data_IF_161670781700
#
_entry.id   IF_161670781700
#
_cell.length_a   1.000
_cell.length_b   1.000
_cell.length_c   1.000
_cell.angle_alpha   90.00
_cell.angle_beta   90.00
_cell.angle_gamma   90.00
#
_symmetry.space_group_name_H-M   'P 1'
#
loop_
_entity.id
_entity.type
_entity.pdbx_description
1 polymer ?
#
# COMPACT_ATOMS: atom_id res chain seq x y z
N UNK A 1 -7.21 -13.09 23.98
CA UNK A 1 -8.10 -12.43 22.80
C UNK A 1 -7.17 -12.81 21.31
N UNK A 2 -7.36 -14.19 21.05
CA UNK A 2 -6.58 -14.62 19.80
C UNK A 2 -6.68 -13.87 18.57
N UNK A 3 -6.36 -13.03 18.13
CA UNK A 3 -6.29 -12.82 16.45
C UNK A 3 -6.22 -13.94 15.91
N UNK A 4 -8.03 -14.07 15.04
CA UNK A 4 -7.93 -15.01 13.83
C UNK A 4 -6.99 -14.76 13.20
N UNK A 5 -6.15 -15.24 12.27
CA UNK A 5 -5.55 -14.64 10.97
C UNK A 5 -6.55 -15.29 10.14
N UNK A 6 -7.19 -15.06 9.27
CA UNK A 6 -8.44 -14.80 8.34
C UNK A 6 -7.20 -14.90 7.02
N UNK A 7 -6.74 -16.71 6.76
CA UNK A 7 -5.73 -16.97 5.72
C UNK A 7 -7.40 -17.00 5.01
N UNK A 8 -7.22 -15.78 4.02
CA UNK A 8 -8.15 -16.30 2.83
C UNK A 8 -7.43 -17.04 1.86
N UNK A 9 -8.03 -18.34 1.95
CA UNK A 9 -7.51 -19.51 1.77
C UNK A 9 -8.49 -19.56 0.07
N UNK A 10 -8.11 -18.42 -0.56
CA UNK A 10 -8.87 -18.67 -1.92
C UNK A 10 -8.15 -20.02 -2.38
N UNK A 11 -9.39 -21.05 -2.55
CA UNK A 11 -9.67 -22.50 -3.25
C UNK A 11 -8.82 -21.97 -4.64
N UNK A 12 -7.87 -22.29 -4.89
CA UNK A 12 -7.71 -23.00 -5.82
C UNK A 12 -8.39 -23.89 -7.05
N UNK A 13 -9.17 -22.86 -8.04
CA UNK A 13 -9.92 -23.82 -9.04
C UNK A 13 -8.83 -24.37 -9.42
N UNK A 14 -8.60 -25.91 -9.45
CA UNK A 14 -8.09 -27.02 -9.64
C UNK A 14 -8.78 -27.01 -10.82
N UNK A 15 -9.01 -26.36 -11.94
CA UNK A 15 -9.49 -26.50 -13.14
C UNK A 15 -8.19 -27.90 -13.82
N UNK A 16 -9.25 -29.24 -13.64
CA UNK A 16 -9.02 -30.42 -14.77
C UNK A 16 -7.85 -30.86 -14.96
N UNK A 17 -7.16 -31.42 -14.09
CA UNK A 17 -6.19 -32.43 -14.73
C UNK A 17 -6.29 -33.40 -16.43
N UNK A 18 -5.73 -33.34 -16.95
CA UNK A 18 -5.52 -33.86 -18.30
C UNK A 18 -5.64 -33.79 -19.53
N UNK A 19 -6.48 -32.58 -20.36
CA UNK A 19 -6.51 -31.81 -21.16
C UNK A 19 -5.28 -30.93 -21.81
N UNK A 20 -4.10 -31.42 -22.44
CA UNK A 20 -3.38 -31.01 -23.10
C UNK A 20 -3.75 -29.26 -23.76
N UNK A 21 -3.60 -28.36 -23.25
CA UNK A 21 -3.98 -27.04 -24.10
C UNK A 21 -2.97 -27.12 -24.92
N UNK A 22 -3.41 -26.61 -26.44
CA UNK A 22 -2.58 -26.36 -27.42
C UNK A 22 -1.49 -25.28 -27.32
N UNK A 23 -0.49 -25.37 -27.29
CA UNK A 23 0.69 -24.23 -27.33
C UNK A 23 1.37 -23.91 -28.84
N UNK A 24 1.52 -22.59 -29.06
CA UNK A 24 1.58 -22.28 -30.18
C UNK A 24 2.50 -20.92 -29.75
N UNK A 25 4.05 -20.80 -30.80
CA UNK A 25 4.89 -19.79 -31.01
C UNK A 25 4.29 -18.33 -31.22
N UNK A 26 4.95 -17.47 -31.09
CA UNK A 26 4.92 -16.02 -31.43
C UNK A 26 4.76 -15.76 -32.77
N UNK A 27 5.40 -16.62 -33.50
CA UNK A 27 5.51 -17.03 -35.13
C UNK A 27 4.43 -17.80 -36.02
N UNK A 28 3.47 -18.32 -35.39
CA UNK A 28 2.06 -19.06 -35.75
C UNK A 28 1.17 -18.19 -35.28
N UNK A 29 1.03 -17.04 -34.48
CA UNK A 29 0.04 -16.22 -34.32
C UNK A 29 0.20 -14.78 -34.78
N UNK A 30 -1.09 -14.12 -35.51
CA UNK A 30 -1.08 -12.62 -36.12
C UNK A 30 -2.26 -12.07 -35.13
N UNK A 31 -2.23 -10.71 -35.17
CA UNK A 31 -3.54 -9.78 -34.34
C UNK A 31 -4.16 -9.08 -35.64
N UNK A 32 -5.95 -8.80 -35.28
CA UNK A 32 -6.13 -8.11 -35.75
C UNK A 32 -7.11 -7.83 -34.63
N UNK A 33 -7.49 -6.19 -35.34
CA UNK A 33 -8.75 -5.61 -34.16
C UNK A 33 -8.85 -6.40 -33.07
N UNK A 34 -7.38 -6.42 -32.04
CA UNK A 34 -7.76 -7.32 -30.69
C UNK A 34 -7.87 -8.42 -30.49
N UNK A 35 -8.31 -9.21 -31.11
CA UNK A 35 -8.39 -10.76 -32.01
C UNK A 35 -7.08 -11.39 -32.14
N UNK A 36 -6.18 -12.50 -31.49
CA UNK A 36 -5.18 -12.90 -31.60
C UNK A 36 -5.92 -14.37 -32.54
N UNK A 37 -5.31 -14.80 -33.82
CA UNK A 37 -5.33 -15.80 -34.74
C UNK A 37 -4.18 -16.80 -35.14
N UNK A 38 -4.27 -17.82 -35.51
CA UNK A 38 -3.18 -18.70 -36.07
C UNK A 38 -3.28 -18.17 -37.73
N UNK A 39 -1.91 -18.54 -37.95
CA UNK A 39 -1.79 -17.62 -38.96
C UNK A 39 -2.11 -18.64 -40.38
N UNK A 40 -2.33 -20.08 -39.84
CA UNK A 40 -2.59 -21.06 -40.56
C UNK A 40 -3.67 -21.26 -41.71
N UNK A 41 -5.05 -20.69 -40.47
CA UNK A 41 -6.37 -20.40 -40.77
C UNK A 41 -7.43 -19.74 -40.71
N UNK A 42 -6.54 -18.59 -40.18
CA UNK A 42 -6.92 -17.44 -39.40
C UNK A 42 -8.37 -17.73 -38.54
N UNK A 43 -8.14 -18.90 -38.01
CA UNK A 43 -9.55 -19.13 -36.38
C UNK A 43 -8.63 -18.78 -35.19
N UNK A 44 -9.84 -18.09 -34.73
CA UNK A 44 -9.06 -17.47 -33.07
C UNK A 44 -8.58 -18.16 -32.91
N UNK A 45 -7.24 -17.80 -31.40
CA UNK A 45 -6.38 -18.68 -31.00
C UNK A 45 -7.33 -19.44 -29.79
N UNK A 46 -7.21 -20.49 -29.04
CA UNK A 46 -7.66 -21.34 -27.69
C UNK A 46 -6.51 -21.84 -27.26
N UNK A 47 -6.08 -21.52 -26.68
CA UNK A 47 -4.94 -22.35 -25.79
C UNK A 47 -4.03 -21.37 -25.65
N UNK A 48 -2.41 -21.71 -25.35
CA UNK A 48 -1.26 -20.97 -24.50
C UNK A 48 -0.53 -20.86 -26.02
N UNK A 49 -0.59 -19.25 -26.13
CA UNK A 49 0.61 -18.66 -26.78
C UNK A 49 2.11 -18.52 -25.98
N UNK A 50 3.54 -18.76 -26.26
CA UNK A 50 4.29 -18.55 -25.84
C UNK A 50 5.35 -17.32 -26.73
N UNK A 51 6.00 -16.79 -26.39
CA UNK A 51 6.70 -15.31 -26.27
C UNK A 51 8.02 -15.35 -25.88
N UNK A 52 8.88 -15.23 -26.55
CA UNK A 52 10.34 -14.44 -25.66
C UNK A 52 9.79 -13.05 -25.15
N UNK A 53 10.07 -12.90 -23.71
CA UNK A 53 10.01 -11.50 -22.86
C UNK A 53 11.40 -10.72 -22.32
N UNK A 54 11.50 -10.48 -23.15
CA UNK A 54 12.43 -9.37 -22.85
C UNK A 54 14.10 -10.10 -23.09
N UNK A 55 15.16 -9.27 -23.32
CA UNK A 55 16.47 -10.17 -22.53
C UNK A 55 16.44 -11.34 -21.90
N UNK A 56 15.62 -11.23 -20.72
CA UNK A 56 15.59 -11.86 -19.16
C UNK A 56 15.09 -13.06 -19.33
N UNK A 57 13.78 -13.34 -19.97
CA UNK A 57 12.97 -14.82 -19.71
C UNK A 57 11.70 -15.00 -20.48
N UNK A 58 10.86 -15.54 -20.36
CA UNK A 58 9.87 -16.19 -21.14
C UNK A 58 8.64 -15.51 -20.94
N UNK A 59 7.29 -15.59 -21.47
CA UNK A 59 5.61 -15.56 -21.08
C UNK A 59 4.95 -16.42 -21.52
N UNK A 60 3.97 -16.62 -21.51
CA UNK A 60 2.84 -17.22 -21.76
C UNK A 60 1.46 -16.37 -21.76
N UNK A 61 0.55 -16.28 -22.46
CA UNK A 61 -0.26 -15.84 -23.06
C UNK A 61 -1.72 -16.80 -23.08
N UNK A 62 -2.51 -16.90 -22.67
CA UNK A 62 -3.93 -17.80 -22.12
C UNK A 62 -5.04 -17.30 -23.23
N UNK A 63 -5.35 -18.14 -23.84
CA UNK A 63 -6.29 -17.17 -25.12
C UNK A 63 -7.90 -18.08 -25.09
N UNK A 64 -9.20 -17.19 -24.95
CA UNK A 64 -9.76 -17.88 -25.30
C UNK A 64 -10.78 -17.19 -26.37
N UNK A 65 -10.87 -17.96 -27.38
CA UNK A 65 -11.99 -16.94 -28.85
C UNK A 65 -10.91 -16.11 -29.52
N UNK A 66 -9.48 -16.20 -29.27
CA UNK A 66 -8.49 -15.08 -30.00
C UNK A 66 -8.28 -14.00 -28.77
N UNK A 67 -9.30 -14.15 -27.71
CA UNK A 67 -8.74 -13.09 -26.67
C UNK A 67 -8.07 -13.30 -24.97
N UNK A 68 -7.06 -13.13 -24.62
CA UNK A 68 -6.02 -13.15 -23.75
C UNK A 68 -7.05 -12.62 -22.31
N UNK A 69 -6.83 -13.51 -21.40
CA UNK A 69 -7.25 -13.26 -20.33
C UNK A 69 -6.70 -14.00 -19.15
N UNK A 70 -5.27 -14.20 -19.24
CA UNK A 70 -3.72 -14.61 -18.23
C UNK A 70 -3.42 -14.29 -19.23
N UNK A 71 -1.47 -14.16 -18.22
CA UNK A 71 -0.69 -13.93 -18.67
C UNK A 71 0.25 -14.58 -17.60
N UNK A 72 1.03 -14.98 -17.90
CA UNK A 72 2.66 -15.57 -17.16
C UNK A 72 3.92 -15.11 -17.45
N UNK A 73 5.04 -14.60 -16.66
CA UNK A 73 6.23 -14.08 -17.53
C UNK A 73 6.81 -15.59 -16.50
N UNK A 74 8.26 -15.73 -16.72
CA UNK A 74 9.31 -16.44 -16.15
C UNK A 74 10.60 -16.32 -16.41
N UNK A 75 11.16 -15.60 -14.76
CA UNK A 75 13.01 -15.12 -14.95
C UNK A 75 13.74 -16.32 -16.29
N UNK A 76 14.76 -16.23 -16.26
CA UNK A 76 15.52 -17.29 -16.70
C UNK A 76 15.77 -18.39 -16.23
N UNK A 77 15.72 -18.11 -14.95
CA UNK A 77 15.94 -18.97 -13.90
C UNK A 77 15.00 -20.04 -13.88
N UNK A 78 13.84 -19.60 -14.61
CA UNK A 78 12.52 -20.79 -14.78
C UNK A 78 11.49 -20.31 -13.81
N UNK A 79 11.87 -19.28 -12.60
CA UNK A 79 11.08 -19.48 -11.70
C UNK A 79 10.02 -18.15 -12.39
N UNK A 80 8.44 -18.47 -12.09
CA UNK A 80 7.29 -17.11 -12.26
C UNK A 80 7.76 -16.32 -11.45
N UNK A 81 7.86 -14.83 -12.80
CA UNK A 81 8.41 -13.33 -12.11
C UNK A 81 6.95 -12.64 -12.02
N UNK A 82 5.89 -13.14 -12.76
CA UNK A 82 4.62 -12.66 -12.95
C UNK A 82 3.45 -12.99 -13.25
N UNK A 83 2.17 -12.83 -12.61
CA UNK A 83 0.96 -13.53 -13.43
C UNK A 83 -0.48 -12.75 -12.98
N UNK A 84 -1.10 -12.20 -14.00
CA UNK A 84 -1.67 -11.40 -13.81
C UNK A 84 -3.24 -11.82 -15.24
N UNK A 85 -4.62 -11.26 -14.74
CA UNK A 85 -5.49 -11.20 -15.31
C UNK A 85 -6.00 -10.20 -16.83
N UNK A 86 -6.39 -10.07 -17.70
CA UNK A 86 -6.32 -9.41 -18.56
C UNK A 86 -7.81 -8.82 -19.18
N UNK A 87 -8.28 -8.01 -19.24
CA UNK A 87 -9.90 -8.09 -19.86
C UNK A 87 -9.36 -6.44 -20.87
N UNK A 88 -9.93 -6.57 -22.12
CA UNK A 88 -9.71 -5.74 -23.17
C UNK A 88 -8.21 -5.41 -23.56
N UNK A 89 -7.35 -6.33 -22.97
CA UNK A 89 -5.30 -6.17 -22.69
C UNK A 89 -5.52 -5.11 -21.77
N UNK A 90 -6.18 -4.59 -20.83
CA UNK A 90 -5.65 -3.98 -19.48
C UNK A 90 -5.93 -4.84 -18.31
N UNK A 91 -5.10 -4.49 -17.51
CA UNK A 91 -5.11 -5.69 -16.09
C UNK A 91 -6.31 -5.51 -15.67
N UNK A 92 -7.06 -6.31 -15.42
CA UNK A 92 -8.57 -6.24 -14.59
C UNK A 92 -8.50 -8.10 -13.91
N UNK A 93 -8.30 -7.77 -12.68
CA UNK A 93 -8.67 -9.16 -11.93
C UNK A 93 -7.12 -9.24 -11.33
N UNK A 94 -7.25 -10.40 -10.34
CA UNK A 94 -5.89 -10.80 -9.81
C UNK A 94 -4.31 -10.37 -9.99
N UNK A 95 -3.29 -9.60 -9.57
CA UNK A 95 -2.02 -9.96 -10.27
C UNK A 95 -1.03 -10.43 -9.17
N UNK A 96 0.33 -10.86 -9.58
CA UNK A 96 0.97 -11.29 -8.36
C UNK A 96 2.13 -11.20 -8.77
N UNK A 97 3.20 -10.81 -8.50
CA UNK A 97 4.28 -10.68 -9.09
C UNK A 97 5.51 -11.18 -7.92
N UNK A 98 6.86 -11.78 -8.25
CA UNK A 98 8.09 -12.68 -7.58
C UNK A 98 9.10 -12.65 -7.97
N UNK A 99 9.98 -11.86 -6.87
CA UNK A 99 11.61 -12.06 -7.47
C UNK A 99 12.09 -13.42 -7.63
N UNK A 100 13.43 -13.35 -8.05
CA UNK A 100 14.53 -14.20 -8.54
C UNK A 100 14.28 -15.11 -7.77
N UNK A 101 14.29 -15.40 -6.82
CA UNK A 101 14.13 -16.41 -5.23
C UNK A 101 12.91 -17.19 -5.63
N UNK A 102 12.13 -16.73 -6.05
CA UNK A 102 10.48 -17.12 -5.80
C UNK A 102 10.03 -16.53 -4.88
N UNK A 103 9.90 -15.80 -4.36
CA UNK A 103 9.76 -15.09 -3.14
C UNK A 103 8.56 -13.76 -3.72
N UNK A 104 7.12 -14.05 -3.07
CA UNK A 104 6.05 -13.41 -3.73
C UNK A 104 6.36 -11.87 -3.51
N UNK A 105 6.80 -10.72 -3.98
CA UNK A 105 6.68 -8.93 -3.42
C UNK A 105 5.45 -8.84 -3.83
N UNK A 106 4.95 -8.71 -4.58
CA UNK A 106 3.16 -8.11 -4.61
C UNK A 106 2.23 -8.75 -5.05
N UNK A 107 1.29 -8.48 -4.76
CA UNK A 107 -0.52 -8.98 -5.04
C UNK A 107 -1.44 -7.91 -4.98
N UNK A 108 -2.07 -8.06 -5.44
CA UNK A 108 -3.69 -7.19 -5.25
C UNK A 108 -4.25 -7.61 -6.50
N UNK A 109 -5.52 -6.43 -6.63
CA UNK A 109 -6.38 -6.78 -8.19
C UNK A 109 -6.06 -5.27 -9.12
N UNK A 110 -6.33 -5.39 -10.10
CA UNK A 110 -6.91 -4.34 -11.32
C UNK A 110 -8.37 -4.64 -11.56
N UNK A 111 -8.73 -3.67 -11.56
CA UNK A 111 -9.71 -3.14 -12.83
C UNK A 111 -9.79 -2.17 -13.43
N UNK A 112 -10.32 -2.93 -14.80
CA UNK A 112 -10.25 -1.61 -16.06
C UNK A 112 -9.27 -0.82 -15.89
N UNK A 113 -7.50 -1.57 -15.74
CA UNK A 113 -6.27 -1.07 -16.04
C UNK A 113 -5.82 -0.13 -14.28
N UNK A 114 -6.19 -0.51 -13.72
CA UNK A 114 -6.25 0.73 -12.60
C UNK A 114 -6.09 -0.35 -11.10
N UNK A 115 -5.56 0.24 -10.04
CA UNK A 115 -5.57 -0.52 -8.82
C UNK A 115 -6.92 -0.55 -8.07
N UNK A 116 -7.07 -1.69 -8.04
CA UNK A 116 -8.41 -2.09 -7.00
C UNK A 116 -8.26 -2.55 -5.66
N UNK A 117 -9.17 -2.17 -4.57
CA UNK A 117 -9.25 -3.18 -3.52
C UNK A 117 -7.55 -3.26 -3.14
N UNK A 118 -7.28 -4.47 -1.93
CA UNK A 118 -6.32 -4.40 -1.33
C UNK A 118 -5.06 -4.93 -1.98
N UNK A 119 -4.46 -3.75 -1.67
CA UNK A 119 -2.77 -4.39 -2.35
C UNK A 119 -1.83 -4.99 -1.34
N UNK A 120 -0.83 -5.59 -1.59
CA UNK A 120 -0.27 -6.04 -0.64
C UNK A 120 1.62 -6.12 -1.08
N UNK A 121 2.31 -5.55 -0.24
CA UNK A 121 3.84 -6.09 -1.16
C UNK A 121 4.45 -6.65 0.02
N UNK A 122 6.07 -7.28 0.00
CA UNK A 122 6.72 -7.90 0.54
C UNK A 122 7.83 -7.39 0.63
N UNK A 123 8.68 -7.25 1.12
CA UNK A 123 10.37 -7.26 1.50
C UNK A 123 10.78 -8.52 0.84
N UNK A 124 12.08 -8.63 0.55
CA UNK A 124 12.96 -9.53 -0.41
C UNK A 124 13.14 -10.72 0.83
N UNK A 125 12.90 -10.43 2.32
CA UNK A 125 13.07 -11.53 2.85
C UNK A 125 11.52 -12.38 2.83
N UNK A 126 10.83 -11.83 2.41
CA UNK A 126 9.66 -12.29 2.44
C UNK A 126 8.89 -11.59 3.43
N UNK A 127 8.89 -10.47 4.25
CA UNK A 127 8.14 -10.05 5.69
C UNK A 127 7.71 -9.00 4.99
N UNK A 128 6.20 -8.45 5.55
CA UNK A 128 5.00 -7.92 4.80
C UNK A 128 5.85 -6.48 5.24
N UNK A 129 5.53 -5.74 3.78
CA UNK A 129 6.49 -4.26 3.62
C UNK A 129 5.31 -3.34 3.93
N UNK A 130 4.12 -3.38 3.21
CA UNK A 130 2.85 -2.79 3.28
C UNK A 130 1.75 -3.04 2.80
N UNK A 131 0.48 -2.44 3.04
CA UNK A 131 -0.53 -2.91 2.89
C UNK A 131 -1.39 -1.26 2.63
N UNK A 132 -2.09 -1.45 0.98
CA UNK A 132 -2.70 -0.31 0.20
C UNK A 132 -4.20 -0.42 -0.19
N UNK A 133 -4.99 0.22 0.45
CA UNK A 133 -6.11 -0.05 -0.06
C UNK A 133 -6.81 0.69 -1.69
N UNK A 134 -7.05 0.39 -2.34
CA UNK A 134 -7.45 1.15 -3.70
C UNK A 134 -8.72 1.23 -3.82
N UNK A 135 -9.33 2.57 -4.49
CA UNK A 135 -10.50 2.48 -5.07
C UNK A 135 -10.43 3.65 -6.26
N UNK A 136 -10.66 3.20 -7.49
CA UNK A 136 -10.87 4.14 -8.75
C UNK A 136 -9.42 4.81 -8.80
N UNK A 137 -8.63 3.71 -9.04
CA UNK A 137 -7.11 3.91 -9.52
C UNK A 137 -6.73 4.96 -8.15
N UNK A 138 -7.55 5.40 -7.00
CA UNK A 138 -6.97 6.16 -5.76
C UNK A 138 -6.79 5.54 -4.11
N UNK A 139 -5.37 5.44 -3.81
CA UNK A 139 -5.49 5.00 -2.15
C UNK A 139 -6.64 5.64 -1.56
N UNK A 140 -7.42 4.62 -0.91
CA UNK A 140 -8.65 5.12 -0.08
C UNK A 140 -9.15 3.98 1.05
N UNK A 141 -8.76 4.57 2.38
CA UNK A 141 -9.28 3.94 3.27
C UNK A 141 -7.74 3.33 4.09
N UNK A 142 -7.25 2.40 4.41
CA UNK A 142 -6.44 1.45 4.86
C UNK A 142 -4.99 1.62 4.25
N UNK A 143 -3.75 2.04 5.33
CA UNK A 143 -2.14 2.09 4.72
C UNK A 143 -1.47 1.73 5.95
N UNK A 144 -0.97 0.54 5.51
CA UNK A 144 0.29 0.25 6.79
C UNK A 144 1.30 -0.23 5.91
N UNK A 145 2.09 0.18 6.73
CA UNK A 145 3.69 -0.32 6.62
C UNK A 145 4.88 -0.63 7.99
N UNK A 146 5.20 -1.64 7.43
CA UNK A 146 6.05 -2.23 8.59
C UNK A 146 7.48 -2.36 8.75
N UNK A 147 8.54 -2.50 9.23
CA UNK A 147 10.15 -2.38 8.99
C UNK A 147 10.05 -4.07 8.77
N UNK A 148 11.45 -4.01 8.01
CA UNK A 148 11.71 -5.50 8.56
C UNK A 148 11.54 -5.78 9.58
N UNK A 149 11.70 -7.15 10.14
CA UNK A 149 11.76 -7.98 11.53
C UNK A 149 9.94 -7.50 11.82
N UNK A 150 9.05 -6.57 11.02
CA UNK A 150 7.66 -6.64 11.65
C UNK A 150 7.09 -5.76 12.14
N UNK A 151 7.73 -4.89 12.95
CA UNK A 151 6.86 -3.88 13.30
C UNK A 151 6.47 -3.06 13.04
N UNK A 152 5.05 -2.12 13.46
CA UNK A 152 4.86 -1.10 12.41
C UNK A 152 4.87 0.07 12.35
N UNK A 153 5.63 0.41 11.00
CA UNK A 153 6.15 1.40 10.83
C UNK A 153 5.22 2.91 10.99
N UNK A 154 4.18 2.54 10.05
CA UNK A 154 3.27 3.80 9.63
C UNK A 154 1.99 2.56 9.41
N UNK A 155 0.77 3.78 10.16
CA UNK A 155 -0.22 3.23 9.50
C UNK A 155 -1.71 4.43 9.21
N UNK A 156 -2.25 4.29 8.70
CA UNK A 156 -3.32 5.52 8.64
C UNK A 156 -4.74 4.73 8.08
N UNK A 157 -5.91 5.56 8.16
CA UNK A 157 -6.62 5.05 7.67
C UNK A 157 -7.64 6.64 7.51
N UNK A 158 -6.98 6.73 5.96
CA UNK A 158 -8.15 8.12 5.02
C UNK A 158 -9.30 7.59 4.72
N UNK A 159 -10.66 8.24 5.11
CA UNK A 159 -11.48 7.89 4.13
C UNK A 159 -11.99 9.33 4.24
N UNK A 160 -12.04 9.61 2.57
CA UNK A 160 -12.49 10.76 2.24
C UNK A 160 -11.74 12.36 2.74
N UNK A 161 -10.31 12.04 3.45
CA UNK A 161 -9.50 13.24 3.38
C UNK A 161 -9.97 13.25 5.25
N UNK A 162 -10.36 12.17 5.73
CA UNK A 162 -10.89 12.13 7.42
C UNK A 162 -10.15 11.07 7.60
N UNK A 163 -9.55 10.94 8.78
CA UNK A 163 -8.29 9.75 9.55
C UNK A 163 -8.01 10.36 10.80
N UNK A 164 -6.75 9.42 10.85
CA UNK A 164 -5.52 9.43 11.86
C UNK A 164 -4.71 8.72 10.80
N UNK A 165 -3.18 9.64 11.02
CA UNK A 165 -1.96 9.50 10.87
C UNK A 165 -1.08 8.95 12.04
N UNK A 166 -0.49 7.98 11.72
CA UNK A 166 0.41 7.07 13.26
C UNK A 166 1.56 6.73 12.16
N UNK A 167 2.78 6.86 12.82
CA UNK A 167 4.07 6.62 12.57
C UNK A 167 4.22 6.07 14.07
N UNK A 168 5.91 5.30 13.83
CA UNK A 168 5.92 4.50 14.47
C UNK A 168 7.69 4.38 15.07
N UNK A 169 8.27 4.75 16.15
CA UNK A 169 10.23 4.34 15.96
C UNK A 169 10.20 2.90 15.85
N UNK A 170 11.19 2.96 15.31
CA UNK A 170 11.88 1.30 15.21
C UNK A 170 11.63 0.20 16.72
N UNK A 171 11.89 0.92 17.58
CA UNK A 171 11.37 0.32 19.14
C UNK A 171 9.93 0.12 19.00
N UNK A 172 8.85 0.17 18.26
CA UNK A 172 7.55 0.26 18.39
C UNK A 172 7.11 1.01 19.44
N UNK A 173 7.85 2.31 19.65
CA UNK A 173 6.63 3.44 20.26
C UNK A 173 5.92 3.98 19.14
N UNK A 174 4.77 4.92 19.62
CA UNK A 174 4.56 5.71 18.32
C UNK A 174 5.28 7.02 18.63
N UNK A 175 5.67 7.63 17.28
CA UNK A 175 6.17 8.82 17.43
C UNK A 175 5.61 9.74 17.38
N UNK A 176 4.25 9.79 16.04
CA UNK A 176 3.45 10.78 15.65
C UNK A 176 2.03 10.11 15.56
N UNK A 177 1.08 10.99 16.05
CA UNK A 177 -0.47 11.19 15.53
C UNK A 177 -0.90 12.28 15.26
N UNK A 178 -1.47 12.15 13.90
CA UNK A 178 -2.33 12.89 13.51
C UNK A 178 -3.45 13.36 12.98
N UNK A 179 -4.38 13.71 13.69
CA UNK A 179 -5.62 13.90 13.00
C UNK A 179 -5.98 14.83 11.96
N UNK A 180 -6.96 14.16 10.79
CA UNK A 180 -7.20 15.40 9.92
C UNK A 180 -8.82 15.27 10.00
N UNK A 181 -9.55 16.05 9.25
CA UNK A 181 -10.82 16.29 8.32
C UNK A 181 -10.57 16.68 7.09
N UNK A 182 -11.71 16.66 6.03
CA UNK A 182 -11.69 17.26 4.91
C UNK A 182 -10.34 17.28 4.43
N UNK A 183 -9.19 16.41 4.34
CA UNK A 183 -8.02 16.74 4.24
C UNK A 183 -7.31 18.18 4.73
N UNK A 184 -7.39 18.44 6.15
CA UNK A 184 -6.80 19.62 6.82
C UNK A 184 -6.76 18.83 8.32
N UNK A 185 -5.59 19.28 8.96
CA UNK A 185 -5.35 18.83 10.10
C UNK A 185 -6.58 19.41 10.89
N UNK A 186 -7.39 18.82 11.84
CA UNK A 186 -8.34 18.50 12.86
C UNK A 186 -8.58 17.76 13.91
N UNK A 187 -9.09 18.45 15.47
CA UNK A 187 -8.37 17.85 16.45
C UNK A 187 -6.77 17.74 16.95
N UNK A 188 -6.67 16.53 17.60
CA UNK A 188 -5.14 16.65 18.55
C UNK A 188 -4.05 16.05 17.80
N UNK A 189 -2.92 16.33 17.99
CA UNK A 189 -1.76 16.42 17.18
C UNK A 189 -0.99 15.94 18.30
N UNK A 190 -0.25 14.62 18.25
CA UNK A 190 0.92 14.49 19.19
C UNK A 190 2.33 13.71 18.57
N UNK A 191 3.46 14.07 19.08
CA UNK A 191 4.25 13.67 18.49
C UNK A 191 5.25 13.20 20.71
N UNK A 192 6.38 12.14 20.01
CA UNK A 192 6.76 11.71 20.99
C UNK A 192 8.23 11.27 21.08
N UNK A 193 8.65 11.52 22.40
CA UNK A 193 10.58 11.08 22.17
C UNK A 193 10.69 9.41 21.73
N UNK A 194 11.77 8.74 21.37
CA UNK A 194 12.04 7.20 21.09
C UNK A 194 12.51 6.61 22.76
N UNK A 195 12.08 7.42 23.56
CA UNK A 195 11.68 7.00 25.16
C UNK A 195 10.29 6.88 25.49
N UNK A 196 9.34 7.14 24.43
CA UNK A 196 8.14 6.97 24.97
C UNK A 196 7.14 8.05 25.84
N UNK A 197 7.82 9.50 25.92
CA UNK A 197 7.49 10.24 26.40
C UNK A 197 7.11 11.21 25.44
N UNK A 198 5.71 12.12 25.54
CA UNK A 198 5.23 12.64 24.90
C UNK A 198 5.79 14.21 24.69
N UNK A 199 6.06 14.61 23.84
CA UNK A 199 6.92 15.72 22.66
C UNK A 199 6.33 17.26 23.30
N UNK A 200 5.16 16.96 22.25
CA UNK A 200 4.66 17.70 22.13
C UNK A 200 3.03 17.11 21.96
N UNK A 201 1.79 18.39 22.01
CA UNK A 201 0.54 17.87 21.75
C UNK A 201 0.08 19.67 21.35
N UNK A 202 -0.56 19.84 20.24
CA UNK A 202 -0.89 20.57 19.66
C UNK A 202 -2.91 20.19 19.05
N UNK A 203 -3.74 21.21 19.00
CA UNK A 203 -5.18 21.07 18.73
C UNK A 203 -5.38 22.26 17.55
N UNK A 204 -5.72 21.62 16.73
CA UNK A 204 -6.15 22.31 15.21
C UNK A 204 -7.40 22.33 15.01
N UNK A 205 -8.56 23.19 14.39
CA UNK A 205 -9.59 22.82 13.72
C UNK A 205 -9.29 23.81 12.25
N UNK A 206 -9.95 22.84 11.46
CA UNK A 206 -9.88 23.29 10.34
C UNK A 206 -8.61 23.84 9.45
N UNK A 207 -7.35 22.90 10.02
CA UNK A 207 -6.22 23.67 9.55
C UNK A 207 -5.38 24.89 10.21
N UNK A 208 -6.33 25.20 11.48
CA UNK A 208 -5.53 26.40 12.44
C UNK A 208 -6.02 26.08 13.82
N UNK A 209 -4.57 26.54 14.46
CA UNK A 209 -4.58 26.67 15.82
C UNK A 209 -5.20 26.93 16.53
N UNK A 210 -6.09 25.94 17.13
CA UNK A 210 -7.38 25.91 18.23
C UNK A 210 -7.50 25.58 19.72
N UNK A 211 -7.02 26.06 21.00
CA UNK A 211 -7.33 24.83 22.00
C UNK A 211 -5.65 25.34 22.44
N UNK A 212 -5.63 24.17 23.51
CA UNK A 212 -4.06 24.15 24.07
C UNK A 212 -3.30 23.15 23.07
N UNK A 213 -1.84 23.84 23.18
CA UNK A 213 -0.60 23.98 22.44
C UNK A 213 0.51 23.42 23.87
N UNK A 214 1.14 22.76 23.64
CA UNK A 214 2.49 21.92 24.71
C UNK A 214 3.52 21.25 24.26
N UNK A 215 4.48 21.86 24.64
CA UNK A 215 5.58 20.56 24.38
C UNK A 215 6.54 20.74 25.58
N UNK A 216 7.29 19.72 25.38
CA UNK A 216 7.94 19.04 27.24
C UNK A 216 8.92 18.67 26.92
N UNK A 217 10.18 18.95 27.55
CA UNK A 217 11.68 17.97 27.44
C UNK A 217 11.60 16.52 27.49
N UNK A 218 12.76 16.08 27.00
CA UNK A 218 12.96 14.68 27.41
C UNK A 218 13.10 13.64 28.00
N UNK A 219 12.93 14.75 29.30
CA UNK A 219 12.81 14.63 30.83
C UNK A 219 11.22 14.68 31.34
N UNK A 220 10.51 14.97 30.67
CA UNK A 220 8.81 14.87 30.73
C UNK A 220 8.75 16.20 31.59
N UNK A 221 9.69 17.17 31.54
CA UNK A 221 9.45 18.85 31.52
C UNK A 221 8.39 18.88 31.24
N UNK A 222 7.19 20.43 31.53
CA UNK A 222 6.80 20.92 30.36
C UNK A 222 7.83 22.27 30.57
N UNK A 223 7.97 22.08 28.50
CA UNK A 223 8.72 23.70 28.35
C UNK A 223 8.09 24.49 27.69
N UNK A 224 6.90 24.36 27.16
CA UNK A 224 6.16 25.32 26.64
C UNK A 224 4.43 25.08 27.10
N UNK A 225 3.54 26.12 26.95
CA UNK A 225 1.94 26.34 26.82
C UNK A 225 1.45 26.93 26.31
N UNK A 226 0.60 27.01 25.55
CA UNK A 226 -0.20 28.06 24.71
C UNK A 226 -1.33 27.70 24.62
N UNK A 227 -2.47 28.71 24.39
CA UNK A 227 -3.85 28.51 24.23
C UNK A 227 -3.70 29.36 23.02
N UNK A 228 -4.47 29.09 21.78
CA UNK A 228 -4.88 30.10 20.48
C UNK A 228 -6.62 29.97 20.22
N UNK A 229 -6.42 30.17 19.74
CA UNK A 229 -7.83 30.14 19.12
C UNK A 229 -8.06 31.00 17.80
N UNK A 230 -8.41 30.27 16.73
CA UNK A 230 -8.69 30.70 15.16
C UNK A 230 -7.17 31.24 14.76
N UNK A 231 -6.10 30.76 15.27
CA UNK A 231 -4.64 31.23 14.73
C UNK A 231 -4.16 32.26 15.81
N UNK A 232 -5.07 32.65 16.53
CA UNK A 232 -4.40 33.80 17.57
C UNK A 232 -4.08 33.06 18.53
N UNK A 233 -2.99 33.93 19.50
CA UNK A 233 -2.38 33.52 20.37
C UNK A 233 -3.35 34.29 21.83
N UNK A 234 -4.19 33.32 22.55
CA UNK A 234 -4.48 34.00 23.80
C UNK A 234 -3.56 34.14 24.83
N UNK A 235 -2.59 33.65 25.42
CA UNK A 235 -1.21 33.23 26.33
C UNK A 235 -0.47 32.06 25.72
N UNK A 236 0.98 32.95 25.96
CA UNK A 236 1.86 31.55 26.39
C UNK A 236 2.97 31.47 27.67
N UNK A 237 2.98 30.03 28.24
CA UNK A 237 4.11 30.38 29.10
C UNK A 237 4.93 29.26 28.52
N UNK A 238 6.71 29.84 29.00
CA UNK A 238 7.89 28.65 29.07
C UNK A 238 8.58 28.58 30.08
N UNK A 239 9.12 27.41 30.23
CA UNK A 239 10.27 26.68 31.37
C UNK A 239 11.12 26.43 30.96
N UNK A 240 11.82 26.27 31.90
CA UNK A 240 13.34 25.83 31.26
C UNK A 240 13.27 24.18 31.51
N UNK A 241 14.71 23.47 31.67
CA UNK A 241 14.59 21.99 31.46
C UNK A 241 14.28 21.40 33.16
N UNK A 242 14.60 22.39 34.50
CA UNK A 242 14.43 22.62 35.92
C UNK A 242 12.98 22.57 35.77
N UNK A 243 12.22 22.69 35.22
CA UNK A 243 10.75 23.61 35.85
C UNK A 243 10.30 24.77 36.08
N UNK A 244 11.76 25.86 35.83
CA UNK A 244 11.46 27.19 36.22
C UNK A 244 10.87 28.21 35.02
N UNK A 245 9.97 28.66 35.56
CA UNK A 245 9.21 29.56 34.37
C UNK A 245 10.08 30.65 33.70
N UNK A 246 10.22 30.47 32.60
CA UNK A 246 11.15 31.49 31.85
C UNK A 246 9.51 32.93 31.74
N UNK A 247 8.77 32.64 31.04
CA UNK A 247 8.12 33.10 30.60
C UNK A 247 6.38 33.06 30.82
N UNK A 248 5.75 34.33 30.99
CA UNK A 248 4.41 34.42 30.67
C UNK A 248 3.20 35.63 30.19
N UNK A 249 2.96 35.40 29.15
CA UNK A 249 2.44 36.31 28.48
C UNK A 249 1.31 36.06 28.05
N UNK A 250 0.34 37.28 28.10
CA UNK A 250 -1.39 37.37 27.58
C UNK A 250 -1.06 38.65 26.38
N UNK A 251 -2.08 37.97 26.05
CA UNK A 251 -2.61 38.97 24.35
C UNK A 251 -4.17 39.17 24.10
#
# INVERSE_FOLDING_TARGET
>A
MKQLLLILSITLLTIGSGMSQNRYSRDEVTEIDWITYLKSDMTPVNGIAEEEYDNDGRAEFYYKDGKVGLFKVWYENGQLKREGNLKDREPDGLWRSWNETGQLVEEGNFKDGEYDGLWRHWYENGQFLKEVNYKDGKRNGLVKRWYEDGRIMYETEFINGTGVDKSYYENGQLAHEVNYKDGKPDGLQREWYENGQLEQEENYKQGKEDGLHRRWYDNGQLEFEGRFKAGDIIYVKDWDKNGNLIKDETY
#
